data_IF_813312501515
#
_entry.id   IF_813312501515
#
_cell.length_a   1.000
_cell.length_b   1.000
_cell.length_c   1.000
_cell.angle_alpha   90.00
_cell.angle_beta   90.00
_cell.angle_gamma   90.00
#
_symmetry.space_group_name_H-M   'P 1'
#
loop_
_entity.id
_entity.type
_entity.pdbx_description
1 polymer ?
#
# COMPACT_ATOMS: atom_id res chain seq x y z
N UNK A 1 -7.50 32.66 25.46
CA UNK A 1 -6.81 32.97 24.46
C UNK A 1 -6.76 31.15 24.19
N UNK A 2 -7.11 30.57 23.72
CA UNK A 2 -7.03 29.00 22.94
C UNK A 2 -6.11 29.43 21.31
N UNK A 3 -6.41 30.53 20.85
CA UNK A 3 -6.44 30.23 19.45
C UNK A 3 -5.18 30.08 18.59
N UNK A 4 -4.21 30.02 19.23
CA UNK A 4 -2.85 30.07 18.39
C UNK A 4 -1.80 28.32 18.91
N UNK A 5 -2.93 27.67 19.86
CA UNK A 5 -2.29 25.75 19.35
C UNK A 5 -2.03 25.19 18.13
N UNK A 6 -3.30 25.44 17.00
CA UNK A 6 -2.83 25.24 15.68
C UNK A 6 -2.16 25.65 14.73
N UNK A 7 -1.19 26.95 15.14
CA UNK A 7 -0.63 27.32 14.22
C UNK A 7 0.94 27.00 14.11
N UNK A 8 1.25 26.17 15.01
CA UNK A 8 2.53 25.73 15.49
C UNK A 8 2.96 24.26 14.42
N UNK A 9 2.17 23.38 13.90
CA UNK A 9 2.24 22.61 13.05
C UNK A 9 2.21 22.56 11.84
N UNK A 10 2.53 23.62 11.56
CA UNK A 10 2.93 23.91 9.69
C UNK A 10 4.15 22.75 9.30
N UNK A 11 3.75 22.20 8.51
CA UNK A 11 5.06 21.07 7.68
C UNK A 11 6.15 21.71 7.35
N UNK A 12 7.22 21.87 7.74
CA UNK A 12 8.12 22.73 6.53
C UNK A 12 8.62 21.75 5.82
N UNK A 13 9.16 22.23 4.85
CA UNK A 13 9.76 21.72 3.35
C UNK A 13 10.53 20.59 3.87
N UNK A 14 11.32 20.67 4.72
CA UNK A 14 12.51 19.32 5.08
C UNK A 14 11.67 18.43 5.73
N UNK A 15 10.32 18.82 6.36
CA UNK A 15 9.38 17.67 6.89
C UNK A 15 8.85 16.81 5.52
N UNK A 16 8.70 17.45 4.82
CA UNK A 16 7.95 17.19 3.65
C UNK A 16 8.79 16.00 2.79
N UNK A 17 10.00 16.57 2.54
CA UNK A 17 11.18 15.85 2.18
C UNK A 17 11.54 14.69 2.90
N UNK A 18 11.79 14.57 4.14
CA UNK A 18 11.85 13.45 5.30
C UNK A 18 10.55 12.55 4.74
N UNK A 19 9.25 12.77 4.78
CA UNK A 19 8.13 12.12 4.53
C UNK A 19 8.40 11.29 2.95
N UNK A 20 8.73 12.25 2.26
CA UNK A 20 8.52 11.46 0.73
C UNK A 20 9.92 10.31 0.70
N UNK A 21 11.01 10.83 1.32
CA UNK A 21 12.41 9.72 1.58
C UNK A 21 11.56 8.80 1.71
N UNK A 22 10.64 8.49 3.35
CA UNK A 22 10.39 7.35 4.06
C UNK A 22 9.54 6.36 2.69
N UNK A 23 8.35 7.31 2.60
CA UNK A 23 7.60 6.35 1.10
C UNK A 23 8.16 6.18 0.11
N UNK A 24 9.10 6.51 -0.66
CA UNK A 24 10.08 6.22 -1.48
C UNK A 24 10.78 4.73 -0.85
N UNK A 25 11.35 5.01 -0.03
CA UNK A 25 12.08 3.81 0.72
C UNK A 25 10.92 2.21 1.19
N UNK A 26 10.11 2.85 1.71
CA UNK A 26 9.13 1.97 1.70
C UNK A 26 8.31 1.10 0.18
N UNK A 27 7.92 2.07 -0.55
CA UNK A 27 7.63 1.58 -2.02
C UNK A 27 9.11 0.46 -2.54
N UNK A 28 10.12 1.57 -2.44
CA UNK A 28 11.20 0.47 -3.20
C UNK A 28 10.97 -0.96 -2.45
N UNK A 29 11.10 -0.96 -1.43
CA UNK A 29 11.67 -2.28 -0.29
C UNK A 29 9.87 -2.97 -0.79
N UNK A 30 8.94 -2.63 -1.08
CA UNK A 30 7.79 -3.46 -0.95
C UNK A 30 7.53 -4.46 -2.53
N UNK A 31 8.37 -3.43 -3.00
CA UNK A 31 8.54 -4.19 -4.91
C UNK A 31 9.67 -5.03 -4.78
N UNK A 32 10.61 -4.87 -3.83
CA UNK A 32 11.63 -6.05 -3.94
C UNK A 32 11.19 -6.63 -3.63
N UNK A 33 10.50 -6.87 -2.23
CA UNK A 33 9.92 -7.98 -1.45
C UNK A 33 8.92 -9.14 -2.38
N UNK A 34 8.53 -8.02 -3.42
CA UNK A 34 7.26 -9.08 -4.19
C UNK A 34 7.87 -9.86 -5.28
N UNK A 35 9.42 -9.22 -5.97
CA UNK A 35 9.40 -9.13 -6.58
C UNK A 35 10.65 -10.66 -6.30
N UNK A 36 10.93 -10.44 -5.03
CA UNK A 36 11.90 -11.81 -4.53
C UNK A 36 10.35 -13.12 -4.35
N UNK A 37 9.74 -12.61 -4.05
CA UNK A 37 8.53 -13.89 -3.85
C UNK A 37 7.92 -14.14 -5.12
N UNK A 38 8.55 -13.85 -6.40
CA UNK A 38 8.44 -14.16 -7.80
C UNK A 38 7.07 -13.23 -8.60
N UNK A 39 6.98 -12.57 -7.87
CA UNK A 39 5.58 -11.22 -8.61
C UNK A 39 6.66 -10.56 -9.78
N UNK A 40 5.96 -10.45 -11.04
CA UNK A 40 6.34 -9.90 -12.50
C UNK A 40 5.80 -8.22 -11.95
N UNK A 41 6.64 -7.31 -12.40
CA UNK A 41 5.89 -6.05 -12.11
C UNK A 41 4.77 -6.33 -13.09
N UNK A 42 3.83 -6.69 -13.50
CA UNK A 42 2.68 -6.99 -14.02
C UNK A 42 1.75 -6.86 -13.08
N UNK A 43 2.00 -7.99 -12.80
CA UNK A 43 1.36 -8.64 -11.48
C UNK A 43 1.73 -7.66 -10.00
N UNK A 44 2.62 -6.82 -10.02
CA UNK A 44 2.40 -5.86 -8.94
C UNK A 44 1.35 -4.98 -9.19
N UNK A 45 1.46 -4.12 -10.13
CA UNK A 45 1.07 -2.69 -10.60
C UNK A 45 -0.76 -3.85 -10.30
N UNK A 46 -1.19 -4.42 -10.91
CA UNK A 46 -2.29 -5.05 -11.24
C UNK A 46 -2.30 -5.52 -9.43
N UNK A 47 -2.05 -5.65 -8.28
CA UNK A 47 -2.30 -5.82 -7.14
C UNK A 47 -2.20 -4.30 -6.59
N UNK A 48 -1.86 -3.48 -7.01
CA UNK A 48 -1.87 -2.15 -6.44
C UNK A 48 -2.56 -1.67 -6.55
N UNK A 49 -3.70 -2.13 -8.09
CA UNK A 49 -4.92 -1.96 -8.60
C UNK A 49 -5.55 -2.33 -7.72
N UNK A 50 -6.03 -3.57 -7.68
CA UNK A 50 -6.93 -4.48 -6.73
C UNK A 50 -6.84 -4.31 -5.30
N UNK A 51 -5.89 -3.47 -4.66
CA UNK A 51 -5.41 -3.53 -3.34
C UNK A 51 -6.66 -1.65 -3.05
N UNK A 52 -6.16 -0.76 -4.10
CA UNK A 52 -6.63 0.21 -4.47
C UNK A 52 -8.32 0.46 -4.29
N UNK A 53 -8.85 -0.83 -5.23
CA UNK A 53 -10.29 -0.96 -5.48
C UNK A 53 -10.94 -1.06 -3.89
N UNK A 54 -10.32 -1.77 -3.38
CA UNK A 54 -10.96 -2.76 -1.97
C UNK A 54 -10.43 -1.60 -0.97
N UNK A 55 -9.53 -1.16 -1.08
CA UNK A 55 -9.37 0.31 -0.12
C UNK A 55 -10.86 1.51 0.13
N UNK A 56 -11.28 1.39 -1.51
CA UNK A 56 -12.19 2.47 -1.22
C UNK A 56 -13.42 1.77 -0.90
N UNK A 57 -13.77 1.15 -0.21
CA UNK A 57 -14.29 0.13 0.56
C UNK A 57 -14.20 -0.26 1.91
N UNK A 58 -13.22 0.43 2.42
CA UNK A 58 -13.00 0.47 3.83
C UNK A 58 -13.39 1.03 4.54
N UNK A 59 -13.78 0.75 5.82
CA UNK A 59 -14.68 1.94 6.43
C UNK A 59 -14.02 2.85 7.13
N UNK A 60 -14.46 4.13 7.51
CA UNK A 60 -13.97 5.06 8.30
C UNK A 60 -13.41 4.66 9.21
N UNK A 61 -12.12 4.89 9.80
CA UNK A 61 -11.37 4.05 11.37
C UNK A 61 -11.30 2.93 11.61
N UNK A 62 -11.42 2.35 10.42
CA UNK A 62 -10.57 0.46 10.45
C UNK A 62 -9.21 0.20 9.65
N UNK A 63 -8.33 0.22 10.02
CA UNK A 63 -7.09 -0.21 9.32
C UNK A 63 -7.58 -1.18 8.57
N UNK A 64 -6.94 -1.08 7.06
CA UNK A 64 -6.88 -2.01 5.86
C UNK A 64 -5.96 -2.47 6.08
N UNK A 65 -5.33 -3.47 5.58
CA UNK A 65 -4.26 -4.22 5.47
C UNK A 65 -4.04 -4.68 3.80
N UNK A 66 -3.38 -4.10 3.15
CA UNK A 66 -2.88 -4.98 1.86
C UNK A 66 -2.55 -5.85 1.52
N UNK A 67 -2.66 -6.62 0.37
CA UNK A 67 -2.30 -7.90 0.36
C UNK A 67 -0.72 -8.11 0.61
N UNK A 68 -0.12 -7.17 0.50
CA UNK A 68 1.19 -6.72 0.66
C UNK A 68 1.69 -7.40 2.34
N UNK A 69 0.64 -6.51 2.77
CA UNK A 69 0.75 -6.46 4.42
C UNK A 69 0.50 -7.71 5.00
N UNK A 70 -0.47 -8.59 4.77
CA UNK A 70 -0.83 -9.26 4.92
C UNK A 70 -0.26 -11.19 4.78
N UNK A 71 0.62 -10.69 3.24
CA UNK A 71 1.83 -11.67 3.01
C UNK A 71 3.26 -11.61 3.92
N UNK A 72 3.50 -10.57 4.37
CA UNK A 72 4.65 -10.14 5.33
C UNK A 72 4.26 -10.87 6.71
N UNK A 73 3.10 -10.84 7.53
CA UNK A 73 2.61 -11.07 8.36
C UNK A 73 2.11 -12.68 8.48
N UNK A 74 2.02 -13.13 6.89
CA UNK A 74 2.04 -14.39 6.65
C UNK A 74 0.86 -15.14 7.25
N UNK A 75 -0.15 -13.80 7.12
CA UNK A 75 -1.92 -14.66 7.08
C UNK A 75 -2.03 -14.99 5.52
N UNK A 76 -1.65 -14.85 4.59
CA UNK A 76 -2.10 -15.06 3.16
C UNK A 76 -0.60 -15.84 2.48
N UNK A 77 -0.75 -16.27 1.91
CA UNK A 77 0.24 -16.95 0.43
C UNK A 77 0.44 -16.23 -0.74
N UNK A 78 1.62 -16.48 -1.50
CA UNK A 78 2.21 -15.89 -2.89
C UNK A 78 0.70 -16.75 -4.08
N UNK A 79 0.50 -17.58 -3.52
CA UNK A 79 -0.60 -18.75 -4.71
C UNK A 79 -1.47 -18.05 -4.24
N UNK A 80 -2.39 -17.84 -2.89
CA UNK A 80 -3.59 -16.68 -2.98
C UNK A 80 -3.70 -15.62 -3.29
N UNK A 81 -2.61 -15.01 -3.50
CA UNK A 81 -2.43 -13.66 -4.14
C UNK A 81 -2.47 -13.51 -5.59
N UNK A 82 -2.05 -14.59 -6.27
CA UNK A 82 -1.66 -14.89 -7.62
C UNK A 82 -3.07 -15.39 -7.75
N UNK A 83 -3.71 -15.62 -7.43
CA UNK A 83 -5.22 -16.24 -7.89
C UNK A 83 -6.05 -15.20 -7.53
N UNK A 84 -5.83 -14.24 -6.77
CA UNK A 84 -6.86 -13.30 -6.46
C UNK A 84 -6.32 -11.73 -7.38
N UNK A 85 -5.07 -12.02 -8.17
CA UNK A 85 -4.82 -11.14 -9.44
C UNK A 85 -5.52 -11.61 -10.26
N UNK A 86 -5.53 -13.01 -10.62
CA UNK A 86 -5.92 -13.33 -11.84
C UNK A 86 -7.36 -13.33 -11.54
N UNK A 87 -8.78 -13.94 -10.83
CA UNK A 87 -9.75 -13.07 -10.48
C UNK A 87 -10.07 -12.17 -11.18
N UNK A 88 -9.20 -10.68 -10.59
CA UNK A 88 -9.50 -9.52 -11.04
C UNK A 88 -9.17 -9.44 -12.35
N UNK A 89 -8.06 -9.78 -12.80
CA UNK A 89 -7.94 -9.66 -14.21
C UNK A 89 -8.98 -9.90 -15.44
N UNK A 90 -9.42 -11.63 -14.80
CA UNK A 90 -10.71 -11.92 -15.42
C UNK A 90 -12.03 -11.20 -15.45
N UNK A 91 -12.64 -10.87 -14.01
CA UNK A 91 -13.35 -9.51 -13.71
C UNK A 91 -13.25 -8.37 -15.10
N UNK A 92 -12.23 -7.95 -15.05
CA UNK A 92 -11.77 -6.50 -15.68
C UNK A 92 -11.75 -6.76 -17.27
N UNK A 93 -12.32 -8.11 -17.93
CA UNK A 93 -12.06 -8.17 -19.44
C UNK A 93 -13.71 -8.73 -19.90
#
# INVERSE_FOLDING_TARGET
MFSNFGASFRLTLDDIERARKIVDDYVLKRSMFLTEKGFSQDEISLLEELDGEDYKYARPYQTYYSRYDRLVFGWITVEEIKQDIKDYKEEQA
#
